data_IF_986826632252
#
_entry.id   IF_986826632252
#
_cell.length_a   1.000
_cell.length_b   1.000
_cell.length_c   1.000
_cell.angle_alpha   90.00
_cell.angle_beta   90.00
_cell.angle_gamma   90.00
#
_symmetry.space_group_name_H-M   'P 1'
#
loop_
_entity.id
_entity.type
_entity.pdbx_description
1 polymer ?
#
# COMPACT_ATOMS: atom_id res chain seq x y z
N UNK A 1 -10.39 -22.03 -21.01
CA UNK A 1 -9.38 -22.38 -20.10
C UNK A 1 -9.91 -20.75 -19.65
N UNK A 2 -9.08 -21.00 -17.89
CA UNK A 2 -9.45 -19.84 -16.95
C UNK A 2 -8.34 -18.85 -16.70
N UNK A 3 -8.16 -17.19 -17.23
CA UNK A 3 -7.04 -16.55 -17.03
C UNK A 3 -6.95 -16.13 -15.98
N UNK A 4 -5.66 -16.15 -15.26
CA UNK A 4 -5.36 -15.62 -13.83
C UNK A 4 -3.95 -15.04 -14.23
N UNK A 5 -4.22 -14.15 -12.76
CA UNK A 5 -2.63 -13.27 -13.08
C UNK A 5 -1.08 -13.96 -12.61
N UNK A 6 -0.40 -13.70 -12.59
CA UNK A 6 0.92 -14.38 -12.29
C UNK A 6 0.56 -14.37 -10.76
N UNK A 7 0.13 -13.23 -10.16
CA UNK A 7 0.33 -13.28 -8.54
C UNK A 7 -1.08 -14.94 -7.96
N UNK A 8 -2.00 -14.69 -8.67
CA UNK A 8 -3.09 -15.68 -8.22
C UNK A 8 -1.90 -17.31 -8.51
N UNK A 9 -1.12 -17.46 -9.85
CA UNK A 9 -0.41 -18.37 -9.57
C UNK A 9 0.45 -18.97 -9.14
N UNK A 10 1.51 -17.81 -8.56
CA UNK A 10 2.08 -17.66 -7.04
C UNK A 10 1.24 -18.78 -6.25
N UNK A 11 0.35 -17.56 -5.71
CA UNK A 11 -0.63 -18.49 -4.61
C UNK A 11 -1.02 -20.03 -5.01
N UNK A 12 -1.47 -20.49 -5.77
CA UNK A 12 -1.44 -21.81 -6.00
C UNK A 12 -0.23 -22.59 -6.05
N UNK A 13 0.48 -22.10 -6.61
CA UNK A 13 2.09 -23.34 -6.14
C UNK A 13 2.36 -22.86 -4.84
N UNK A 14 1.91 -21.84 -3.77
CA UNK A 14 2.45 -21.60 -2.38
C UNK A 14 1.13 -22.76 -1.67
N UNK A 15 -0.17 -23.02 -2.15
CA UNK A 15 -0.62 -23.69 -1.46
C UNK A 15 -0.36 -24.84 -2.11
N UNK A 16 -0.03 -25.81 -3.33
CA UNK A 16 0.69 -27.04 -4.02
C UNK A 16 1.78 -27.07 -2.70
N UNK A 17 2.47 -26.34 -2.52
CA UNK A 17 4.01 -26.86 -2.12
C UNK A 17 3.82 -26.55 -1.18
N UNK A 18 3.00 -26.04 0.07
CA UNK A 18 3.11 -25.65 1.33
C UNK A 18 3.60 -26.34 2.44
N UNK A 19 4.28 -28.10 1.97
CA UNK A 19 4.95 -28.54 2.89
C UNK A 19 6.80 -28.59 2.55
N UNK A 20 6.87 -28.44 1.38
CA UNK A 20 8.03 -27.73 0.78
C UNK A 20 8.47 -26.65 1.73
N UNK A 21 9.25 -26.64 2.86
CA UNK A 21 9.67 -25.33 3.59
C UNK A 21 10.28 -24.09 2.40
N UNK A 22 11.52 -24.70 1.92
CA UNK A 22 12.38 -23.72 1.17
C UNK A 22 11.97 -23.17 -0.36
N UNK A 23 10.99 -24.32 -0.75
CA UNK A 23 10.31 -23.77 -2.32
C UNK A 23 9.39 -22.38 -1.74
N UNK A 24 8.35 -22.95 -0.78
CA UNK A 24 7.54 -21.80 -0.26
C UNK A 24 7.86 -20.44 0.73
N UNK A 25 9.05 -20.80 1.15
CA UNK A 25 9.80 -19.43 1.13
C UNK A 25 10.53 -18.87 0.14
N UNK A 26 11.13 -19.18 -0.78
CA UNK A 26 11.13 -18.37 -1.89
C UNK A 26 10.17 -17.99 -2.63
N UNK A 27 8.85 -18.65 -2.91
CA UNK A 27 7.65 -18.27 -3.68
C UNK A 27 7.28 -16.73 -2.64
N UNK A 28 7.29 -16.81 -1.03
CA UNK A 28 6.39 -15.56 -0.47
C UNK A 28 7.58 -14.71 -1.11
N UNK A 29 8.87 -14.59 -0.92
CA UNK A 29 9.84 -13.92 -1.22
C UNK A 29 9.53 -13.19 -2.56
N UNK A 30 9.42 -14.33 -4.07
CA UNK A 30 8.56 -13.71 -5.01
C UNK A 30 7.37 -13.20 -5.05
N UNK A 31 6.58 -13.10 -3.97
CA UNK A 31 5.01 -12.25 -4.25
C UNK A 31 5.46 -11.17 -3.62
N UNK A 32 5.99 -11.61 -2.30
CA UNK A 32 7.02 -9.56 -1.67
C UNK A 32 7.55 -8.56 -2.73
N UNK A 33 8.47 -9.63 -3.21
CA UNK A 33 9.40 -8.41 -4.08
C UNK A 33 8.95 -8.51 -5.78
N UNK A 34 8.13 -9.33 -5.92
CA UNK A 34 8.38 -9.63 -7.64
C UNK A 34 9.84 -10.20 -8.38
N UNK A 35 9.45 -10.21 -9.63
CA UNK A 35 10.61 -10.88 -10.14
C UNK A 35 11.78 -9.84 -10.95
N UNK A 36 12.82 -9.72 -10.41
CA UNK A 36 13.92 -8.92 -10.82
C UNK A 36 14.57 -9.44 -11.66
N UNK A 37 15.10 -10.88 -12.28
CA UNK A 37 15.59 -11.19 -13.34
C UNK A 37 14.94 -12.00 -14.37
N UNK A 38 15.47 -12.16 -15.47
CA UNK A 38 14.97 -12.80 -17.04
C UNK A 38 15.00 -14.35 -16.51
N UNK A 39 16.19 -14.41 -15.56
CA UNK A 39 15.97 -15.86 -14.73
C UNK A 39 15.61 -16.28 -13.97
N UNK A 40 14.95 -15.57 -12.97
CA UNK A 40 13.64 -15.63 -11.80
C UNK A 40 12.34 -16.14 -12.63
N UNK A 41 12.14 -15.17 -13.65
CA UNK A 41 11.27 -15.51 -14.94
C UNK A 41 11.07 -16.79 -15.25
N UNK A 42 12.15 -17.23 -15.71
CA UNK A 42 12.31 -18.65 -16.67
C UNK A 42 11.70 -19.54 -15.68
N UNK A 43 12.54 -19.28 -14.37
CA UNK A 43 12.37 -20.53 -12.99
C UNK A 43 10.99 -20.70 -12.92
N UNK A 44 10.09 -19.24 -12.31
CA UNK A 44 8.97 -19.60 -12.64
C UNK A 44 7.95 -20.35 -13.35
N UNK A 45 8.53 -19.78 -14.90
CA UNK A 45 7.41 -20.24 -15.68
C UNK A 45 7.83 -21.85 -15.80
N UNK A 46 8.99 -22.25 -15.57
CA UNK A 46 9.39 -23.83 -15.43
C UNK A 46 8.42 -24.80 -14.35
N UNK A 47 8.48 -23.83 -12.83
CA UNK A 47 7.76 -24.06 -12.08
C UNK A 47 6.30 -24.47 -12.65
N UNK A 48 5.81 -23.55 -13.12
CA UNK A 48 4.15 -23.50 -13.61
C UNK A 48 4.04 -24.71 -14.55
N UNK A 49 4.97 -25.07 -15.33
CA UNK A 49 4.68 -26.17 -15.99
C UNK A 49 4.95 -27.36 -15.46
N UNK A 50 5.92 -27.56 -14.25
CA UNK A 50 6.07 -28.81 -13.93
C UNK A 50 4.96 -29.05 -12.81
N UNK A 51 4.39 -28.27 -12.15
CA UNK A 51 3.28 -28.31 -11.55
C UNK A 51 2.13 -28.72 -11.99
N UNK A 52 1.88 -28.49 -13.93
CA UNK A 52 0.72 -28.96 -14.09
C UNK A 52 -0.19 -27.52 -14.22
N UNK A 53 -0.18 -26.31 -13.86
CA UNK A 53 -0.71 -25.30 -13.41
C UNK A 53 -1.16 -24.60 -14.83
N UNK A 54 -0.18 -25.05 -16.02
CA UNK A 54 -0.37 -24.34 -17.43
C UNK A 54 -0.98 -25.30 -18.34
N UNK A 55 -2.10 -26.45 -17.42
CA UNK A 55 -2.72 -27.19 -18.22
C UNK A 55 -3.88 -27.06 -17.63
N UNK A 56 -4.29 -26.29 -16.45
CA UNK A 56 -5.35 -25.50 -15.72
C UNK A 56 -5.62 -24.71 -16.33
N UNK A 57 -4.88 -23.26 -16.30
CA UNK A 57 -4.92 -21.72 -16.57
C UNK A 57 -3.84 -21.44 -17.39
N UNK A 58 -4.65 -20.23 -18.04
CA UNK A 58 -3.77 -19.64 -18.75
C UNK A 58 -3.75 -18.14 -17.56
N UNK A 59 -1.62 -18.02 -17.48
CA UNK A 59 -1.58 -17.21 -16.62
C UNK A 59 -0.92 -16.10 -17.72
N UNK A 60 -1.80 -14.62 -17.20
CA UNK A 60 -1.18 -13.72 -18.03
C UNK A 60 -0.25 -13.19 -17.16
N UNK A 61 0.96 -12.50 -17.93
CA UNK A 61 1.62 -11.21 -18.04
C UNK A 61 1.70 -9.89 -18.29
N UNK A 62 -0.16 -9.51 -18.56
CA UNK A 62 -0.32 -8.28 -19.20
C UNK A 62 -0.16 -7.44 -17.70
N UNK A 63 -0.23 -5.87 -17.89
CA UNK A 63 -0.45 -4.56 -17.16
C UNK A 63 -1.65 -4.78 -16.59
N UNK A 64 -2.50 -5.22 -17.19
CA UNK A 64 -4.14 -5.16 -16.72
C UNK A 64 -4.51 -6.14 -15.95
N UNK A 65 -4.33 -7.63 -16.37
CA UNK A 65 -4.75 -8.43 -15.53
C UNK A 65 -3.64 -8.36 -13.92
N UNK A 66 -2.53 -7.87 -13.95
CA UNK A 66 -1.63 -7.92 -12.65
C UNK A 66 -3.04 -5.84 -11.92
N UNK A 67 -2.89 -5.46 -12.43
CA UNK A 67 -3.84 -4.14 -12.21
C UNK A 67 -4.45 -4.59 -11.41
N UNK A 68 -5.42 -5.22 -12.09
CA UNK A 68 -6.66 -6.14 -11.68
C UNK A 68 -6.82 -7.05 -11.02
N UNK A 69 -5.89 -7.79 -10.21
CA UNK A 69 -5.80 -8.79 -9.34
C UNK A 69 -6.61 -8.93 -8.10
N UNK A 70 -7.26 -9.07 -7.79
CA UNK A 70 -8.24 -8.84 -6.86
C UNK A 70 -7.72 -9.62 -5.15
N UNK A 71 -7.02 -10.84 -5.84
CA UNK A 71 -5.88 -11.63 -4.38
C UNK A 71 -4.91 -10.87 -3.91
N UNK A 72 -4.08 -10.43 -4.60
CA UNK A 72 -2.64 -9.30 -4.74
C UNK A 72 -3.24 -8.05 -4.16
N UNK A 73 -4.01 -7.34 -4.11
CA UNK A 73 -4.86 -6.25 -3.33
C UNK A 73 -5.16 -6.59 -2.10
N UNK A 74 -6.45 -8.13 -2.34
CA UNK A 74 -6.89 -8.63 -0.60
C UNK A 74 -5.40 -8.57 0.49
N UNK A 75 -4.28 -9.13 -0.08
CA UNK A 75 -3.08 -9.83 0.35
C UNK A 75 -2.33 -8.44 1.18
N UNK A 76 -2.31 -7.64 0.17
CA UNK A 76 -1.76 -6.57 0.41
C UNK A 76 -2.56 -5.50 1.79
N UNK A 77 -3.95 -5.61 1.48
CA UNK A 77 -4.65 -4.82 2.72
C UNK A 77 -4.57 -5.83 4.05
N UNK A 78 -4.82 -7.12 3.87
CA UNK A 78 -4.74 -7.52 5.04
C UNK A 78 -2.88 -7.57 5.14
N UNK A 79 -2.11 -7.97 4.97
CA UNK A 79 -0.72 -7.76 5.71
C UNK A 79 -0.61 -6.59 6.00
N UNK A 80 -0.89 -5.21 5.28
CA UNK A 80 -0.78 -3.99 6.21
C UNK A 80 -1.31 -3.88 7.56
N UNK A 81 -2.90 -4.63 7.64
CA UNK A 81 -3.55 -4.73 8.99
C UNK A 81 -2.60 -5.41 10.08
N UNK A 82 -2.08 -6.91 9.95
CA UNK A 82 -1.41 -7.61 10.32
C UNK A 82 -0.26 -6.93 10.47
N UNK A 83 0.37 -6.16 9.93
CA UNK A 83 1.73 -5.86 10.28
C UNK A 83 1.79 -5.08 10.89
N UNK A 84 0.57 -3.22 11.04
CA UNK A 84 0.61 -2.84 11.95
C UNK A 84 0.30 -3.40 13.30
N UNK A 85 -1.08 -4.39 13.45
CA UNK A 85 -0.98 -4.71 14.89
C UNK A 85 0.43 -5.21 15.67
N UNK A 86 1.20 -6.54 14.61
CA UNK A 86 2.28 -6.74 14.91
C UNK A 86 3.62 -5.60 15.90
N UNK A 87 3.39 -4.34 14.84
CA UNK A 87 4.51 -3.51 15.00
C UNK A 87 3.85 -2.25 16.02
N UNK A 88 2.91 -2.24 16.68
CA UNK A 88 2.15 -0.69 17.23
C UNK A 88 3.05 -1.15 18.50
N UNK A 89 3.48 -2.15 19.00
CA UNK A 89 4.18 -2.30 20.37
C UNK A 89 5.43 -1.95 20.40
N UNK A 90 6.18 -2.53 19.15
CA UNK A 90 7.55 -1.84 19.13
C UNK A 90 7.82 -0.71 18.80
N UNK A 91 7.18 -0.03 18.31
CA UNK A 91 6.75 1.81 18.16
C UNK A 91 6.69 2.69 19.69
N UNK A 92 7.60 3.24 19.61
CA UNK A 92 7.89 4.28 20.65
C UNK A 92 7.17 5.24 21.14
N UNK A 93 6.20 5.26 21.39
CA UNK A 93 5.10 6.49 21.42
C UNK A 93 5.37 7.93 22.09
N UNK A 94 6.94 8.15 22.98
CA UNK A 94 7.42 9.03 23.04
C UNK A 94 8.21 10.11 21.95
N UNK A 95 8.69 9.12 20.97
CA UNK A 95 9.53 8.92 19.42
C UNK A 95 8.61 9.97 18.96
N UNK A 96 7.34 9.03 18.54
CA UNK A 96 6.56 9.35 17.68
C UNK A 96 5.93 11.17 18.12
N UNK A 97 5.64 11.06 19.53
CA UNK A 97 5.08 12.59 20.13
C UNK A 97 6.61 13.24 19.63
N UNK A 98 7.74 12.93 19.80
CA UNK A 98 8.93 13.99 19.36
C UNK A 98 8.93 14.41 17.60
N UNK A 99 8.76 13.53 17.29
CA UNK A 99 8.76 13.53 15.50
C UNK A 99 7.19 14.18 15.16
N UNK A 100 6.74 13.97 15.72
CA UNK A 100 4.71 14.99 15.30
C UNK A 100 4.82 16.58 15.79
N UNK A 101 5.73 16.64 16.90
CA UNK A 101 5.90 17.79 17.27
C UNK A 101 6.86 18.77 16.49
N UNK A 102 8.03 18.02 16.21
CA UNK A 102 9.25 18.48 15.61
C UNK A 102 8.22 19.06 13.55
N UNK A 103 7.25 18.14 13.52
CA UNK A 103 6.77 18.15 11.92
C UNK A 103 5.54 19.13 12.04
N UNK A 104 5.23 19.42 13.11
CA UNK A 104 4.27 20.84 13.52
C UNK A 104 4.70 22.00 13.84
N UNK A 105 6.19 21.91 14.09
CA UNK A 105 6.70 22.91 14.78
C UNK A 105 7.14 23.86 13.49
N UNK A 106 7.69 23.31 12.45
CA UNK A 106 8.21 23.45 11.34
C UNK A 106 7.64 23.97 10.48
N UNK A 107 5.98 24.03 10.20
CA UNK A 107 5.51 24.54 9.68
C UNK A 107 5.40 25.89 9.10
N UNK A 108 4.86 26.59 8.35
CA UNK A 108 4.64 28.34 8.60
C UNK A 108 3.76 28.13 9.15
N UNK A 109 3.28 29.71 9.86
CA UNK A 109 2.07 29.91 10.67
C UNK A 109 0.73 29.58 10.07
N UNK A 110 0.69 30.17 8.89
CA UNK A 110 -0.46 29.87 7.79
C UNK A 110 -1.00 28.52 7.52
N UNK A 111 -0.29 27.78 7.70
CA UNK A 111 -0.01 26.43 7.40
C UNK A 111 -0.61 25.21 8.60
N UNK A 112 -0.07 25.67 9.85
CA UNK A 112 -0.47 25.73 11.41
C UNK A 112 -1.81 25.55 11.48
N UNK A 113 -2.50 27.42 11.00
CA UNK A 113 -4.25 27.70 11.23
C UNK A 113 -4.72 26.65 10.30
N UNK A 114 -4.26 26.76 9.34
CA UNK A 114 -5.33 25.81 8.49
C UNK A 114 -5.28 24.48 8.98
N UNK A 115 -4.40 23.81 9.57
CA UNK A 115 -3.94 22.71 10.08
C UNK A 115 -5.37 22.37 11.27
N UNK A 116 -4.90 23.25 12.38
CA UNK A 116 -5.78 23.64 13.87
C UNK A 116 -7.27 23.79 13.47
N UNK A 117 -7.53 24.52 12.12
CA UNK A 117 -8.62 24.74 11.98
C UNK A 117 -9.61 23.49 11.13
N UNK A 118 -9.07 22.28 10.75
CA UNK A 118 -9.81 20.98 10.39
C UNK A 118 -9.96 20.44 11.82
N UNK A 119 -8.93 20.21 12.22
CA UNK A 119 -8.30 19.42 13.74
C UNK A 119 -9.41 20.15 14.78
N UNK A 120 -10.01 21.10 15.12
CA UNK A 120 -10.47 21.75 15.80
C UNK A 120 -12.41 21.88 15.03
N UNK A 121 -12.37 21.22 13.55
CA UNK A 121 -13.54 21.35 13.26
C UNK A 121 -14.27 22.53 12.85
N UNK A 122 -13.62 23.83 12.59
CA UNK A 122 -13.67 24.92 12.38
C UNK A 122 -14.10 25.01 10.69
N UNK A 123 -13.31 24.32 10.14
CA UNK A 123 -13.69 23.98 8.89
C UNK A 123 -14.11 22.76 8.25
N UNK A 124 -14.51 22.68 7.24
CA UNK A 124 -14.96 21.11 6.57
C UNK A 124 -14.22 20.70 6.00
N UNK A 125 -13.75 19.58 6.14
CA UNK A 125 -13.05 19.04 5.60
C UNK A 125 -12.92 18.62 4.31
N UNK A 126 -14.32 18.67 4.14
CA UNK A 126 -14.90 18.42 2.28
C UNK A 126 -14.16 19.24 1.31
N UNK A 127 -13.71 20.66 1.90
CA UNK A 127 -13.19 21.82 1.32
C UNK A 127 -11.63 21.40 0.67
N UNK A 128 -11.36 20.27 1.38
CA UNK A 128 -9.73 19.85 1.02
C UNK A 128 -9.56 18.12 0.78
N UNK A 129 -9.67 17.62 -0.40
CA UNK A 129 -9.50 16.02 -0.29
C UNK A 129 -8.38 15.33 0.73
N UNK A 130 -7.56 16.13 0.98
CA UNK A 130 -6.52 15.52 1.78
C UNK A 130 -6.72 15.42 3.41
N UNK A 131 -7.56 16.43 3.56
CA UNK A 131 -8.33 16.87 4.94
C UNK A 131 -9.31 16.24 5.08
N UNK A 132 -9.87 15.42 3.75
CA UNK A 132 -11.20 14.38 3.47
C UNK A 132 -10.80 13.12 4.19
N UNK A 133 -9.50 12.88 3.41
CA UNK A 133 -9.12 11.59 3.47
C UNK A 133 -8.52 11.06 4.67
N UNK A 134 -7.90 12.28 5.38
CA UNK A 134 -7.09 11.99 6.91
C UNK A 134 -8.15 12.15 8.63
N UNK A 135 -8.67 13.30 8.03
CA UNK A 135 -10.48 12.97 8.66
C UNK A 135 -11.11 11.83 8.85
N UNK A 136 -11.41 11.42 7.54
CA UNK A 136 -11.74 10.04 8.19
C UNK A 136 -11.45 8.34 8.18
N UNK A 137 -9.78 8.57 8.33
CA UNK A 137 -8.99 7.98 8.94
C UNK A 137 -9.00 8.10 9.75
N UNK A 138 -8.86 9.26 10.71
CA UNK A 138 -9.14 9.60 12.34
C UNK A 138 -10.31 8.80 12.62
N UNK A 139 -11.80 9.08 11.91
CA UNK A 139 -12.48 8.76 12.96
C UNK A 139 -13.00 7.41 12.85
N UNK A 140 -12.18 6.52 12.07
CA UNK A 140 -12.56 4.88 11.72
C UNK A 140 -11.26 4.61 12.82
N UNK A 141 -10.08 4.82 12.93
CA UNK A 141 -9.28 4.56 13.91
C UNK A 141 -10.01 4.41 15.20
N UNK A 142 -11.05 5.62 15.58
CA UNK A 142 -11.43 5.75 16.75
C UNK A 142 -13.05 5.14 16.90
N UNK A 143 -13.52 4.33 15.97
CA UNK A 143 -15.17 4.10 15.66
C UNK A 143 -15.15 3.19 15.28
N UNK A 144 -14.31 2.30 14.36
CA UNK A 144 -14.34 1.12 13.36
C UNK A 144 -14.28 0.10 13.95
N UNK A 145 -14.94 -0.99 14.53
CA UNK A 145 -14.93 -2.15 14.81
C UNK A 145 -13.47 -3.15 14.73
N UNK A 146 -12.36 -2.96 13.36
CA UNK A 146 -11.27 -3.33 13.25
C UNK A 146 -9.97 -2.75 14.10
N UNK A 147 -10.22 -1.37 14.55
CA UNK A 147 -9.49 -0.92 14.90
C UNK A 147 -9.74 -1.06 17.11
N UNK A 148 -10.89 -1.19 16.84
CA UNK A 148 -11.28 -1.78 18.45
C UNK A 148 -10.60 -2.83 19.39
N UNK A 149 -10.16 -3.60 17.79
CA UNK A 149 -9.30 -4.77 18.84
C UNK A 149 -7.57 -4.55 19.28
N UNK A 150 -7.50 -2.82 19.19
CA UNK A 150 -6.15 -2.37 19.24
C UNK A 150 -6.76 -2.00 20.80
N UNK A 151 -5.28 -1.51 21.90
CA UNK A 151 -5.72 -0.82 22.85
C UNK A 151 -5.94 0.43 22.78
N UNK A 152 -6.14 1.41 23.77
CA UNK A 152 -6.28 2.73 23.46
C UNK A 152 -4.79 3.53 23.38
N UNK A 153 -3.97 2.78 23.75
CA UNK A 153 -2.25 3.61 23.85
C UNK A 153 -1.86 3.05 21.84
N UNK A 154 -2.52 1.95 21.53
CA UNK A 154 -1.94 1.40 20.25
C UNK A 154 -2.98 2.38 18.90
N UNK A 155 -4.11 2.44 19.31
CA UNK A 155 -4.87 3.65 18.54
C UNK A 155 -4.01 4.64 18.51
N UNK A 156 -3.72 5.80 19.79
CA UNK A 156 -3.28 6.67 19.94
C UNK A 156 -1.87 6.50 18.81
N UNK A 157 -1.36 5.93 19.10
CA UNK A 157 0.19 5.67 18.05
C UNK A 157 -0.77 5.63 16.60
N UNK A 158 -1.52 5.03 16.22
CA UNK A 158 -1.53 5.32 15.13
C UNK A 158 -2.40 6.47 14.63
N UNK A 159 -3.41 7.21 15.35
CA UNK A 159 -3.62 9.06 15.08
C UNK A 159 -2.43 9.31 14.99
N UNK A 160 -1.39 9.33 15.55
CA UNK A 160 -0.18 9.85 15.79
C UNK A 160 0.88 9.91 14.16
N UNK A 161 0.64 8.42 13.71
CA UNK A 161 1.46 8.49 12.56
C UNK A 161 0.49 9.18 11.54
N UNK A 162 -1.00 8.86 11.57
CA UNK A 162 -1.58 9.40 10.58
C UNK A 162 -1.43 10.83 10.22
N UNK A 163 -1.57 11.60 11.47
CA UNK A 163 -1.04 13.37 11.92
C UNK A 163 0.48 13.71 11.67
N UNK A 164 1.59 12.77 11.43
CA UNK A 164 2.50 12.59 11.20
C UNK A 164 2.87 13.04 9.71
N UNK A 165 2.36 11.74 8.79
CA UNK A 165 1.87 11.77 7.66
C UNK A 165 1.30 12.67 7.10
N UNK A 166 0.31 13.25 7.56
CA UNK A 166 -0.70 14.42 7.26
C UNK A 166 0.38 16.00 6.85
N UNK A 167 1.12 16.13 8.20
CA UNK A 167 2.18 17.23 8.48
C UNK A 167 2.85 17.22 7.19
N UNK A 168 4.03 16.06 7.39
CA UNK A 168 4.84 15.88 5.91
C UNK A 168 4.17 15.98 4.57
N UNK A 169 3.06 15.83 4.40
CA UNK A 169 2.26 16.13 3.44
C UNK A 169 2.27 17.54 3.37
N UNK A 170 2.02 18.54 4.15
CA UNK A 170 1.93 19.86 3.75
C UNK A 170 3.40 20.38 3.92
N UNK A 171 4.35 20.18 4.68
CA UNK A 171 5.78 20.28 4.13
C UNK A 171 6.17 20.25 2.29
N UNK A 172 5.08 19.62 1.59
CA UNK A 172 5.60 19.07 0.09
C UNK A 172 6.47 20.26 -0.80
N UNK A 173 5.73 21.52 -0.78
CA UNK A 173 5.62 22.48 -1.43
C UNK A 173 6.41 23.46 -0.58
N UNK A 174 7.09 23.36 0.46
CA UNK A 174 8.19 24.13 1.20
C UNK A 174 10.05 24.10 0.33
N UNK A 175 10.36 24.44 -0.05
CA UNK A 175 11.61 24.97 -1.17
C UNK A 175 12.84 24.66 0.04
N UNK A 176 12.59 25.10 1.68
CA UNK A 176 13.63 25.37 2.61
C UNK A 176 13.39 23.50 3.38
N UNK A 177 13.02 22.63 2.75
CA UNK A 177 13.07 21.11 3.12
C UNK A 177 14.30 20.52 1.58
N UNK A 178 15.04 19.67 2.00
CA UNK A 178 16.12 18.88 1.00
C UNK A 178 15.13 18.42 0.29
N UNK A 179 15.74 17.30 -0.22
CA UNK A 179 15.61 16.26 -1.28
C UNK A 179 14.25 16.38 -2.39
N UNK A 180 14.49 17.92 -2.95
CA UNK A 180 13.14 17.98 -3.73
C UNK A 180 13.11 17.54 -4.97
N UNK A 181 12.72 16.40 -5.06
CA UNK A 181 12.82 15.52 -6.16
C UNK A 181 11.54 15.54 -7.29
N UNK A 182 10.65 16.39 -6.65
CA UNK A 182 9.61 16.52 -7.45
C UNK A 182 9.57 16.86 -8.91
N UNK A 183 9.15 16.35 -9.97
CA UNK A 183 9.73 17.09 -11.13
C UNK A 183 10.39 16.35 -12.00
N UNK A 184 11.34 15.40 -11.32
CA UNK A 184 12.27 14.83 -11.46
C UNK A 184 12.25 13.08 -11.85
N UNK A 185 12.92 12.50 -12.23
CA UNK A 185 12.87 10.98 -12.21
C UNK A 185 11.82 10.19 -12.22
N UNK A 186 11.17 9.15 -11.53
CA UNK A 186 9.70 8.71 -11.74
C UNK A 186 8.61 9.84 -10.73
N UNK A 187 9.10 11.27 -10.35
CA UNK A 187 8.08 12.24 -9.75
C UNK A 187 7.82 13.30 -10.93
N UNK A 188 7.94 12.98 -11.84
CA UNK A 188 8.02 13.89 -13.50
C UNK A 188 6.47 13.40 -14.06
N UNK A 189 5.71 14.43 -14.28
CA UNK A 189 4.60 14.37 -14.94
C UNK A 189 4.41 13.12 -15.67
N UNK A 190 5.60 13.58 -16.67
CA UNK A 190 6.08 12.08 -17.80
C UNK A 190 6.05 10.47 -17.46
N UNK A 191 6.56 10.65 -15.70
CA UNK A 191 7.54 9.72 -15.39
C UNK A 191 6.27 8.91 -14.95
N UNK A 192 5.66 9.53 -14.06
CA UNK A 192 4.44 8.95 -12.99
C UNK A 192 3.80 8.27 -13.02
N UNK A 193 3.10 8.51 -14.53
CA UNK A 193 2.14 7.80 -14.85
C UNK A 193 0.68 7.27 -14.00
N UNK A 194 0.26 8.12 -13.38
CA UNK A 194 -0.84 8.64 -12.90
C UNK A 194 -1.77 8.75 -13.55
N UNK A 195 -2.62 8.08 -14.19
CA UNK A 195 -4.22 8.94 -14.88
C UNK A 195 -5.14 9.08 -14.01
N UNK A 196 -5.51 10.19 -14.03
CA UNK A 196 -7.25 10.15 -13.21
C UNK A 196 -8.21 9.79 -13.88
N UNK A 197 -9.24 8.99 -13.36
CA UNK A 197 -10.08 8.38 -14.48
C UNK A 197 -11.12 9.52 -14.42
N UNK A 198 -11.81 9.59 -15.83
CA UNK A 198 -13.06 10.60 -15.55
C UNK A 198 -14.57 9.99 -14.68
N UNK A 199 -14.44 11.48 -14.10
CA UNK A 199 -15.39 11.09 -13.17
C UNK A 199 -16.88 11.09 -13.84
N UNK A 200 -17.84 9.73 -14.07
CA UNK A 200 -19.24 9.70 -14.73
C UNK A 200 -19.62 10.72 -14.62
N UNK A 201 -20.75 11.58 -15.30
CA UNK A 201 -20.79 12.84 -15.76
C UNK A 201 -22.40 13.11 -15.23
N UNK A 202 -23.00 11.93 -14.72
CA UNK A 202 -24.96 12.27 -14.18
C UNK A 202 -24.62 12.23 -13.16
N UNK A 203 -25.16 13.56 -11.92
CA UNK A 203 -25.91 13.64 -10.81
C UNK A 203 -27.22 13.36 -10.70
N UNK A 204 -28.09 12.62 -10.41
CA UNK A 204 -29.22 11.87 -9.89
C UNK A 204 -28.81 11.13 -8.15
N UNK A 205 -29.16 12.00 -7.62
CA UNK A 205 -29.16 11.59 -6.20
C UNK A 205 -28.50 10.85 -5.23
N UNK A 206 -27.26 10.88 -4.22
CA UNK A 206 -26.27 10.23 -3.71
C UNK A 206 -24.97 10.50 -4.58
N UNK A 207 -23.91 10.71 -4.48
CA UNK A 207 -23.23 10.22 -5.80
C UNK A 207 -22.41 8.70 -5.48
N UNK A 208 -22.31 8.21 -6.52
CA UNK A 208 -22.19 6.62 -6.39
C UNK A 208 -21.27 6.20 -6.08
N UNK A 209 -20.35 6.83 -5.11
CA UNK A 209 -18.79 6.02 -5.48
C UNK A 209 -18.90 5.92 -3.65
N UNK A 210 -19.37 5.23 -3.41
CA UNK A 210 -19.06 4.32 -2.20
C UNK A 210 -18.37 3.08 -2.12
N UNK A 211 -16.93 3.40 -1.91
CA UNK A 211 -16.14 1.99 -1.71
C UNK A 211 -16.85 2.03 -0.37
N UNK A 212 -16.66 0.25 -0.31
CA UNK A 212 -16.96 0.00 1.47
C UNK A 212 -15.84 -1.21 1.79
N UNK A 213 -14.46 -0.97 1.05
CA UNK A 213 -13.47 -1.93 0.91
C UNK A 213 -12.46 -0.75 1.82
N UNK A 214 -11.62 -1.22 2.48
CA UNK A 214 -10.54 -1.09 3.48
C UNK A 214 -9.53 -1.13 2.16
N UNK A 215 -8.23 -0.75 2.23
CA UNK A 215 -7.24 -0.55 1.09
C UNK A 215 -7.25 -0.62 -0.09
N UNK A 216 -6.78 -1.79 -0.38
CA UNK A 216 -6.16 -1.62 -1.90
C UNK A 216 -7.25 -2.19 -2.88
N UNK A 217 -8.44 -2.67 -1.72
CA UNK A 217 -9.62 -3.55 -2.58
C UNK A 217 -10.22 -2.63 -3.48
N UNK A 218 -10.65 -2.55 -4.84
CA UNK A 218 -11.44 -1.52 -5.52
C UNK A 218 -12.67 -1.85 -5.56
N UNK A 219 -13.79 -1.09 -5.31
CA UNK A 219 -15.50 -0.97 -5.41
C UNK A 219 -16.09 -2.18 -5.21
N UNK A 220 -16.00 -2.74 -7.06
CA UNK A 220 -16.53 -3.90 -7.58
C UNK A 220 -15.61 -5.49 -7.52
N UNK A 221 -14.68 -4.91 -6.17
CA UNK A 221 -13.93 -6.32 -6.07
C UNK A 221 -14.87 -7.22 -4.90
N UNK A 222 -15.22 -8.25 -4.52
CA UNK A 222 -15.97 -9.23 -3.85
C UNK A 222 -15.04 -9.09 -2.36
N UNK A 223 -15.09 -8.04 -1.16
CA UNK A 223 -15.28 -8.54 -0.09
C UNK A 223 -16.46 -8.93 0.92
N UNK A 224 -15.93 -10.33 1.63
CA UNK A 224 -16.90 -10.48 2.59
C UNK A 224 -17.57 -9.27 3.51
N UNK A 225 -19.11 -9.30 4.35
CA UNK A 225 -19.15 -8.43 5.36
C UNK A 225 -18.53 -8.32 6.65
N UNK A 226 -17.70 -9.80 7.19
CA UNK A 226 -17.24 -9.52 8.45
C UNK A 226 -15.69 -10.14 7.78
N UNK A 227 -15.15 -9.38 6.74
CA UNK A 227 -13.99 -9.48 6.54
C UNK A 227 -13.27 -8.12 7.47
N UNK A 228 -11.46 -8.03 7.81
CA UNK A 228 -11.42 -6.63 8.11
C UNK A 228 -11.15 -5.60 7.03
N UNK A 229 -11.24 -6.46 5.61
CA UNK A 229 -11.18 -5.24 4.49
C UNK A 229 -12.52 -4.48 4.34
N UNK A 230 -13.60 -4.90 5.30
CA UNK A 230 -15.06 -4.27 5.23
C UNK A 230 -14.85 -3.09 6.21
N UNK A 231 -15.85 -2.14 5.32
CA UNK A 231 -16.34 -0.94 6.35
C UNK A 231 -17.58 -0.77 6.16
N UNK A 232 -18.51 -1.02 7.16
CA UNK A 232 -19.78 -1.20 7.18
C UNK A 232 -20.35 0.65 6.78
N UNK A 233 -19.78 1.50 7.15
CA UNK A 233 -19.93 2.98 7.08
C UNK A 233 -18.87 2.88 6.23
N UNK A 234 -19.04 2.99 4.62
CA UNK A 234 -18.02 3.16 3.63
C UNK A 234 -17.12 4.49 3.25
N UNK A 235 -16.68 4.50 2.17
CA UNK A 235 -16.01 6.33 2.13
C UNK A 235 -16.53 7.39 1.65
N UNK A 236 -16.63 8.27 2.36
CA UNK A 236 -17.16 9.36 1.81
C UNK A 236 -16.22 10.45 0.47
N UNK A 237 -15.18 9.77 -0.17
CA UNK A 237 -14.47 9.97 -1.25
C UNK A 237 -13.81 8.90 -2.30
N UNK A 238 -13.82 8.93 -3.23
CA UNK A 238 -13.35 7.78 -4.16
C UNK A 238 -11.79 7.52 -3.84
N UNK A 239 -12.15 6.23 -3.64
CA UNK A 239 -10.16 6.02 -2.71
C UNK A 239 -9.16 6.44 -4.52
N UNK A 240 -8.25 6.17 -4.13
CA UNK A 240 -7.31 6.42 -5.58
C UNK A 240 -7.23 4.55 -6.21
N UNK A 241 -6.90 3.81 -5.15
CA UNK A 241 -7.23 2.52 -5.86
C UNK A 241 -8.46 2.55 -6.99
N UNK A 242 -9.75 3.21 -6.89
CA UNK A 242 -10.94 3.56 -7.55
C UNK A 242 -10.51 4.19 -8.56
N UNK A 243 -10.01 5.61 -8.38
CA UNK A 243 -9.65 7.10 -9.00
C UNK A 243 -8.66 7.33 -9.78
N UNK A 244 -7.62 6.01 -10.03
CA UNK A 244 -6.42 5.94 -10.97
C UNK A 244 -6.82 4.94 -11.50
N UNK A 245 -5.97 5.22 -12.94
CA UNK A 245 -5.46 4.24 -13.50
C UNK A 245 -3.72 4.48 -14.35
N UNK A 246 -2.95 3.67 -14.94
CA UNK A 246 -1.87 4.18 -15.54
C UNK A 246 -2.07 3.86 -16.97
N UNK A 247 -0.72 5.01 -17.36
CA UNK A 247 0.34 4.70 -18.80
C UNK A 247 0.63 4.09 -18.86
N UNK A 248 0.64 2.99 -19.30
CA UNK A 248 1.75 2.07 -19.76
C UNK A 248 2.90 2.62 -20.16
N UNK A 249 2.91 3.25 -20.59
CA UNK A 249 4.19 3.81 -21.49
C UNK A 249 5.27 4.60 -20.36
N UNK A 250 4.46 4.97 -19.23
CA UNK A 250 5.39 5.50 -18.60
C UNK A 250 6.28 5.01 -17.64
N UNK A 251 7.59 5.44 -17.24
CA UNK A 251 8.35 4.65 -16.38
C UNK A 251 8.39 4.32 -15.83
N UNK A 252 7.38 4.73 -14.66
CA UNK A 252 7.31 4.24 -13.17
C UNK A 252 6.38 2.81 -13.35
N UNK A 253 5.40 2.65 -14.22
CA UNK A 253 4.26 1.55 -14.81
C UNK A 253 5.42 0.55 -15.29
N UNK A 254 6.28 0.56 -16.20
CA UNK A 254 7.13 0.17 -16.79
C UNK A 254 7.88 -0.91 -15.63
N UNK A 255 8.46 -0.19 -14.88
CA UNK A 255 9.17 -1.14 -13.33
C UNK A 255 8.48 -1.41 -12.17
N UNK A 256 7.37 -1.20 -12.66
CA UNK A 256 6.01 -1.59 -11.52
C UNK A 256 5.61 -2.91 -11.78
N UNK A 257 5.20 -2.57 -13.46
CA UNK A 257 4.52 -4.15 -13.79
C UNK A 257 5.84 -5.50 -13.92
N UNK A 258 7.29 -4.40 -14.74
CA UNK A 258 8.19 -5.61 -15.05
C UNK A 258 8.09 -7.00 -13.58
N UNK A 259 7.76 -6.25 -12.55
CA UNK A 259 7.86 -7.12 -11.28
C UNK A 259 6.13 -8.27 -11.11
N UNK A 260 6.10 -8.00 -12.46
CA UNK A 260 4.57 -8.98 -11.80
C UNK A 260 3.59 -9.35 -10.79
N UNK A 261 3.84 -8.81 -10.04
CA UNK A 261 2.73 -9.13 -8.96
C UNK A 261 2.38 -7.70 -7.90
N UNK A 262 2.80 -6.52 -8.28
CA UNK A 262 2.53 -5.67 -8.01
C UNK A 262 1.53 -4.54 -8.52
N UNK A 263 -0.02 -4.20 -7.96
CA UNK A 263 -0.72 -3.69 -8.81
C UNK A 263 -0.45 -2.22 -8.46
N UNK A 264 -0.92 -1.43 -9.94
CA UNK A 264 -0.68 0.26 -10.06
C UNK A 264 -1.75 0.70 -8.61
N UNK A 265 -1.69 1.50 -7.55
CA UNK A 265 -2.99 1.96 -7.08
C UNK A 265 -2.79 3.90 -7.06
N UNK A 266 -1.60 4.28 -7.18
CA UNK A 266 -1.84 5.77 -7.55
C UNK A 266 -0.85 5.97 -8.67
N UNK A 267 0.59 5.54 -7.76
CA UNK A 267 1.90 5.75 -8.53
C UNK A 267 2.79 5.59 -7.42
N UNK A 268 4.20 6.09 -7.54
CA UNK A 268 5.06 6.13 -6.69
C UNK A 268 5.36 6.94 -5.38
N UNK A 269 5.54 6.78 -4.17
CA UNK A 269 4.79 7.68 -3.13
C UNK A 269 5.05 8.82 -2.88
N UNK A 270 4.55 9.89 -3.37
CA UNK A 270 5.01 10.91 -3.00
C UNK A 270 4.89 11.69 -1.25
N UNK A 271 3.86 11.04 -0.86
CA UNK A 271 3.98 11.25 0.57
C UNK A 271 5.06 10.21 1.33
N UNK A 272 5.74 9.35 1.10
CA UNK A 272 6.65 8.56 1.75
C UNK A 272 7.86 9.48 0.91
N UNK A 273 8.40 10.32 0.09
CA UNK A 273 9.44 11.04 -0.29
C UNK A 273 9.07 12.59 0.53
N UNK A 274 7.64 13.07 0.84
CA UNK A 274 7.64 13.92 1.81
C UNK A 274 8.37 13.66 3.17
N UNK A 275 7.72 12.11 3.83
CA UNK A 275 8.83 12.16 5.05
C UNK A 275 10.07 11.86 5.32
N UNK A 276 10.33 11.30 4.03
CA UNK A 276 11.78 11.17 4.19
C UNK A 276 12.64 12.63 4.09
N UNK A 277 11.60 13.47 3.10
CA UNK A 277 12.39 15.46 3.31
C UNK A 277 12.60 15.68 4.13
N UNK A 278 11.14 15.61 5.19
CA UNK A 278 11.17 16.39 6.40
C UNK A 278 12.28 15.42 7.38
N UNK A 279 12.43 14.38 7.79
CA UNK A 279 13.28 13.27 8.37
C UNK A 279 14.67 14.11 8.23
N UNK A 280 14.80 14.32 6.77
CA UNK A 280 16.45 14.69 6.48
C UNK A 280 16.73 16.03 6.71
N UNK A 281 15.53 17.06 6.70
CA UNK A 281 15.88 18.39 7.81
C UNK A 281 15.71 17.84 9.11
N UNK A 282 15.27 17.11 10.22
CA UNK A 282 15.09 17.03 11.14
C UNK A 282 16.66 15.88 11.69
N UNK A 283 17.07 15.42 10.57
CA UNK A 283 18.33 14.59 10.98
C UNK A 283 19.75 16.10 10.72
N UNK A 284 19.32 16.22 9.98
CA UNK A 284 20.65 17.83 9.97
C UNK A 284 20.38 18.67 11.47
N UNK A 285 19.07 18.55 11.77
CA UNK A 285 19.06 19.18 12.84
C UNK A 285 19.06 18.89 14.19
N UNK A 286 20.18 17.70 14.32
CA UNK A 286 19.52 17.02 15.27
C UNK A 286 18.57 16.66 16.16
N UNK A 287 17.01 16.99 15.68
CA UNK A 287 15.75 16.59 15.93
C UNK A 287 15.55 15.08 15.40
N UNK A 288 16.02 13.87 14.39
CA UNK A 288 15.43 13.03 14.11
C UNK A 288 15.07 12.19 15.21
N UNK A 289 14.01 11.64 15.26
CA UNK A 289 13.78 10.35 16.62
C UNK A 289 14.23 8.89 16.02
N UNK A 290 14.00 8.73 14.75
CA UNK A 290 14.20 7.50 13.51
C UNK A 290 15.41 7.52 13.40
N UNK A 291 17.06 7.84 14.13
CA UNK A 291 18.02 8.08 13.37
C UNK A 291 18.85 6.64 13.32
N UNK A 292 18.52 5.50 13.58
CA UNK A 292 18.68 4.26 13.39
C UNK A 292 18.01 3.26 12.84
N UNK A 293 18.77 2.03 11.92
CA UNK A 293 17.60 1.18 11.70
C UNK A 293 16.54 0.46 12.07
N UNK A 294 16.30 0.18 13.65
CA UNK A 294 15.43 -0.64 14.07
C UNK A 294 14.61 0.32 13.96
N UNK A 295 14.48 1.66 14.70
CA UNK A 295 13.59 2.67 15.04
C UNK A 295 13.01 2.58 13.53
N UNK A 296 13.76 3.32 12.61
CA UNK A 296 13.19 3.40 10.99
C UNK A 296 12.09 2.30 10.43
N UNK A 297 12.96 0.89 10.76
CA UNK A 297 11.82 0.58 9.83
C UNK A 297 10.88 -0.19 10.76
N UNK A 298 10.71 -0.16 11.85
CA UNK A 298 9.64 0.17 12.49
C UNK A 298 8.27 1.10 12.65
N UNK A 299 8.82 2.56 12.63
CA UNK A 299 8.03 3.39 11.92
C UNK A 299 7.81 3.34 10.50
N UNK A 300 9.00 2.98 9.77
CA UNK A 300 8.14 2.25 8.19
C UNK A 300 6.88 1.35 8.03
N UNK A 301 7.23 0.26 8.93
CA UNK A 301 5.96 -0.81 8.63
C UNK A 301 4.95 -0.02 9.21
N UNK A 302 4.86 0.83 10.57
CA UNK A 302 3.31 0.91 11.08
C UNK A 302 2.87 2.29 9.97
N UNK A 303 4.29 3.49 10.16
CA UNK A 303 3.32 4.15 8.68
C UNK A 303 2.98 4.15 7.62
N UNK A 304 3.27 3.03 6.86
CA UNK A 304 3.28 2.31 5.36
C UNK A 304 1.87 1.40 5.68
N UNK A 305 1.51 1.04 6.50
CA UNK A 305 0.46 0.09 6.99
C UNK A 305 -0.57 0.93 7.40
N UNK A 306 -0.49 1.69 8.52
CA UNK A 306 -1.49 2.76 8.62
C UNK A 306 -2.13 3.48 7.25
N UNK A 307 -1.73 3.96 6.55
CA UNK A 307 -1.33 4.83 5.04
C UNK A 307 -2.50 3.66 3.77
N UNK A 308 -1.87 2.27 3.77
CA UNK A 308 -2.24 1.17 3.03
C UNK A 308 -3.75 1.12 3.15
N UNK A 309 -3.62 0.60 4.95
CA UNK A 309 -4.59 -0.09 5.33
C UNK A 309 -5.81 0.36 5.32
N UNK A 310 -5.82 2.06 5.26
CA UNK A 310 -6.90 3.17 5.72
C UNK A 310 -7.65 3.04 3.88
N UNK A 311 -6.58 3.85 3.27
CA UNK A 311 -7.53 4.54 1.94
C UNK A 311 -6.76 3.85 0.74
N UNK A 312 -5.84 3.01 1.27
CA UNK A 312 -5.12 2.50 -0.27
C UNK A 312 -4.41 3.35 -1.03
N UNK A 313 -4.01 4.41 -0.86
CA UNK A 313 -3.31 5.43 -0.82
C UNK A 313 -2.11 4.92 -2.10
N UNK A 314 -1.59 4.02 -2.06
CA UNK A 314 -0.43 3.78 -2.59
C UNK A 314 -0.19 1.94 -2.03
N UNK A 315 0.27 1.09 -3.16
CA UNK A 315 0.80 -0.71 -2.75
C UNK A 315 1.89 -0.21 -2.24
N UNK A 316 2.41 -1.06 -1.71
CA UNK A 316 4.04 -1.37 -0.89
C UNK A 316 4.91 -1.68 -1.11
N UNK A 317 4.75 -1.45 -2.90
CA UNK A 317 6.22 -1.64 -3.67
C UNK A 317 6.16 0.22 -4.09
N UNK A 318 5.05 0.66 -4.24
CA UNK A 318 4.62 2.57 -4.67
C UNK A 318 5.38 3.23 -3.46
N UNK A 319 5.00 2.77 -2.19
CA UNK A 319 5.71 3.18 -0.82
C UNK A 319 7.31 2.82 -0.76
N UNK A 320 8.07 1.50 -0.64
CA UNK A 320 9.38 1.13 -0.58
C UNK A 320 10.38 1.59 -2.00
N UNK A 321 9.44 1.68 -3.56
CA UNK A 321 10.33 2.06 -4.15
C UNK A 321 11.22 3.34 -4.00
N UNK A 322 10.72 4.27 -3.45
CA UNK A 322 10.97 5.83 -3.23
C UNK A 322 12.74 5.26 -1.98
N UNK A 323 12.46 4.49 -1.64
CA UNK A 323 13.72 4.18 -0.91
C UNK A 323 14.73 3.71 -1.72
N UNK A 324 14.55 3.27 -2.65
CA UNK A 324 15.45 2.67 -4.09
C UNK A 324 15.97 3.77 -4.65
N UNK A 325 15.50 5.04 -5.12
CA UNK A 325 15.88 6.22 -5.44
C UNK A 325 17.29 6.58 -5.03
N UNK A 326 18.74 6.78 -5.85
CA UNK A 326 20.08 6.84 -5.78
C UNK A 326 20.52 8.05 -4.62
N UNK A 327 19.43 9.22 -4.60
CA UNK A 327 19.43 10.31 -4.23
C UNK A 327 18.78 10.13 -2.75
N UNK A 328 17.92 9.59 -2.38
CA UNK A 328 17.52 9.37 -1.02
C UNK A 328 18.54 8.08 -0.58
N UNK A 329 18.79 7.02 -1.28
CA UNK A 329 19.75 6.06 -0.96
C UNK A 329 21.43 6.64 0.18
N UNK A 330 22.21 8.02 -0.93
CA UNK A 330 22.88 8.33 -0.68
C UNK A 330 22.47 9.39 1.03
N UNK A 331 21.56 10.03 0.56
CA UNK A 331 21.47 11.04 1.77
C UNK A 331 20.81 10.46 3.17
N UNK A 332 20.75 9.13 3.07
CA UNK A 332 20.02 8.53 4.30
C UNK A 332 20.74 7.54 4.79
N UNK A 333 22.28 7.35 4.01
CA UNK A 333 23.66 6.76 4.76
C UNK A 333 24.09 6.63 6.31
N UNK A 334 23.31 8.00 6.74
CA UNK A 334 23.77 8.20 7.97
C UNK A 334 22.92 6.89 9.15
N UNK A 335 21.99 6.36 8.45
CA UNK A 335 21.06 5.13 9.11
C UNK A 335 22.11 3.22 8.67
N UNK A 336 22.98 3.33 9.17
CA UNK A 336 23.56 1.77 9.08
C UNK A 336 22.80 0.80 8.78
N UNK A 337 23.43 -0.10 7.47
CA UNK A 337 22.37 -0.67 6.85
C UNK A 337 21.49 -0.24 6.05
N UNK A 338 21.06 0.84 5.55
CA UNK A 338 20.07 1.36 4.83
C UNK A 338 19.76 1.20 3.84
N UNK A 339 20.66 0.40 3.00
CA UNK A 339 21.05 -0.26 1.58
C UNK A 339 19.69 -1.71 1.76
N UNK A 340 20.13 -2.13 3.17
CA UNK A 340 19.17 -3.42 3.38
C UNK A 340 17.91 -3.29 3.36
N UNK A 341 17.25 -1.89 3.71
CA UNK A 341 15.67 -1.91 3.83
C UNK A 341 14.80 -1.71 2.94
N UNK A 342 14.23 -2.86 2.09
CA UNK A 342 13.57 -3.64 1.51
C UNK A 342 12.21 -4.55 1.66
N UNK A 343 11.19 -4.43 0.86
CA UNK A 343 10.19 -5.35 0.98
C UNK A 343 10.15 -6.50 1.87
N UNK A 344 10.97 -7.65 1.24
CA UNK A 344 11.17 -8.55 1.80
C UNK A 344 12.02 -8.23 3.54
N UNK A 345 13.09 -7.58 3.86
CA UNK A 345 13.08 -7.18 5.21
C UNK A 345 12.08 -6.30 6.07
N UNK A 346 11.25 -5.59 5.81
CA UNK A 346 9.62 -5.49 6.32
C UNK A 346 9.18 -5.90 6.41
N UNK A 347 8.34 -6.84 5.21
CA UNK A 347 7.62 -7.33 5.24
C UNK A 347 7.48 -8.55 5.57
N UNK A 348 8.53 -9.36 5.20
CA UNK A 348 8.85 -10.94 5.44
C UNK A 348 9.47 -11.02 6.78
N UNK A 349 10.57 -10.58 6.43
CA UNK A 349 11.23 -11.35 7.73
C UNK A 349 11.13 -10.50 9.22
N UNK A 350 11.27 -11.06 10.43
CA UNK A 350 10.80 -10.31 11.83
C UNK A 350 9.36 -9.79 11.16
N UNK A 351 8.62 -10.75 10.61
CA UNK A 351 7.14 -10.17 10.25
C UNK A 351 6.46 -11.71 9.21
N UNK A 352 6.93 -12.73 9.86
CA UNK A 352 6.73 -13.86 9.65
C UNK A 352 4.81 -13.85 10.00
N UNK A 353 4.82 -13.93 11.21
CA UNK A 353 3.40 -14.31 11.57
C UNK A 353 2.31 -13.56 10.89
N UNK A 354 2.54 -11.79 10.83
CA UNK A 354 1.78 -11.11 10.04
C UNK A 354 1.23 -11.51 7.93
N UNK A 355 2.97 -11.85 7.86
CA UNK A 355 2.57 -11.97 6.84
C UNK A 355 1.89 -13.65 6.38
N UNK A 356 2.44 -14.56 7.49
CA UNK A 356 1.58 -16.19 7.47
C UNK A 356 -0.35 -15.68 6.99
N UNK A 357 -0.54 -15.17 8.18
CA UNK A 357 -2.04 -14.91 8.38
C UNK A 357 -2.46 -13.89 7.09
N UNK A 358 -2.17 -13.16 6.91
CA UNK A 358 -2.62 -12.42 5.41
C UNK A 358 -2.68 -13.19 4.21
N UNK A 359 -1.42 -14.32 4.07
CA UNK A 359 -1.15 -15.13 2.96
C UNK A 359 -2.63 -16.35 2.96
N UNK A 360 -2.77 -16.83 4.12
CA UNK A 360 -3.79 -17.85 4.45
C UNK A 360 -5.22 -17.10 4.03
N UNK A 361 -5.77 -15.92 4.97
CA UNK A 361 -6.76 -15.46 4.20
C UNK A 361 -6.58 -15.28 2.87
N UNK A 362 -5.86 -14.99 1.92
CA UNK A 362 -5.75 -14.61 0.70
C UNK A 362 -5.75 -15.76 -0.02
N UNK A 363 -4.97 -16.73 0.57
CA UNK A 363 -5.52 -18.28 -0.14
C UNK A 363 -6.93 -18.74 0.09
N UNK A 364 -7.62 -18.44 0.64
CA UNK A 364 -9.19 -18.90 1.45
C UNK A 364 -9.71 -17.94 0.34
N UNK A 365 -9.57 -16.82 0.24
CA UNK A 365 -10.31 -15.36 -0.70
C UNK A 365 -9.94 -16.22 -2.30
N UNK A 366 -8.70 -15.96 -2.62
CA UNK A 366 -8.33 -16.59 -4.12
C UNK A 366 -8.93 -18.04 -4.42
N UNK A 367 -9.33 -19.12 -3.71
CA UNK A 367 -10.14 -20.42 -4.39
C UNK A 367 -11.33 -20.13 -4.05
N UNK A 368 -12.28 -18.86 -3.70
CA UNK A 368 -13.85 -18.85 -3.96
C UNK A 368 -13.88 -17.93 -4.99
N UNK A 369 -13.00 -16.99 -5.69
CA UNK A 369 -12.47 -16.06 -6.36
C UNK A 369 -12.54 -17.23 -8.20
N UNK A 370 -11.58 -18.38 -7.91
CA UNK A 370 -11.26 -19.30 -8.87
C UNK A 370 -12.66 -19.56 -9.57
N UNK A 371 -13.11 -20.46 -8.12
CA UNK A 371 -14.16 -20.98 -8.02
C UNK A 371 -15.65 -20.17 -9.05
N UNK A 372 -15.52 -18.71 -8.40
CA UNK A 372 -16.74 -17.81 -9.32
C UNK A 372 -15.71 -17.75 -11.10
N UNK A 373 -14.81 -17.76 -11.05
CA UNK A 373 -14.13 -17.79 -12.29
C UNK A 373 -14.83 -19.02 -13.33
N UNK A 374 -14.37 -20.26 -12.71
CA UNK A 374 -15.00 -21.59 -13.71
C UNK A 374 -16.00 -21.39 -13.85
N UNK A 375 -17.10 -21.53 -12.56
CA UNK A 375 -18.73 -21.63 -12.70
C UNK A 375 -19.12 -21.06 -13.88
N UNK A 376 -18.42 -19.30 -13.76
CA UNK A 376 -18.63 -18.08 -15.13
C UNK A 376 -18.82 -18.60 -16.49
N UNK A 377 -17.52 -19.46 -16.70
CA UNK A 377 -16.80 -19.86 -18.00
C UNK A 377 -17.59 -21.13 -18.69
N UNK A 378 -18.14 -21.96 -17.46
CA UNK A 378 -19.12 -23.34 -17.48
C UNK A 378 -20.14 -22.38 -18.02
N UNK A 379 -21.40 -21.94 -17.25
CA UNK A 379 -22.11 -21.17 -17.86
C UNK A 379 -22.19 -20.07 -19.09
N UNK A 380 -21.04 -19.42 -19.50
CA UNK A 380 -20.89 -19.10 -20.74
C UNK A 380 -20.67 -20.28 -21.71
N UNK A 381 -20.13 -21.10 -21.68
CA UNK A 381 -19.71 -22.39 -22.19
C UNK A 381 -21.32 -22.75 -22.98
N UNK A 382 -22.36 -22.96 -21.94
CA UNK A 382 -23.42 -23.89 -21.91
C UNK A 382 -24.18 -22.94 -22.49
N UNK A 383 -24.20 -21.89 -22.08
CA UNK A 383 -25.54 -20.96 -22.47
C UNK A 383 -25.48 -19.69 -23.32
N UNK A 384 -24.15 -19.47 -23.68
CA UNK A 384 -23.54 -18.69 -25.06
C UNK A 384 -23.70 -17.77 -24.85
N UNK A 385 -23.71 -16.65 -23.54
CA UNK A 385 -23.71 -15.60 -22.74
C UNK A 385 -22.39 -14.50 -23.59
#
# INVERSE_FOLDING_TARGET
MVTISFGQALLLLMNKYKDNTSLCNALKQFYIQGILSSTELNYMKQLFSESGLTKEYEISYSEKEIDEDPSRRYFETHLAFETLLNSLDKMNGEDLLKYYQALYNALPEETKNKYNSYMEGKVSPKEDNFATEYMDAFQKVQSHKNYQKLTPGQQEKVILILKASWLGVLHAKNPQIPLNLYGTGFFSEANRGRIIKEKPSLPTEKSPYYSNHFGLMKTYMPVPRNDIAYAENGFTFLKPSDQNTFNPESAWAKQNFSKLVHPFSCSISGTTLCQLRIMKKLQNEGQLPFNFQEKFTTFLKCFMSSLLFNSGGHCFNEFLSVLEIPQIKKEYSFIDGFEQINATTLLLHGNEDAFEKALKDTLDYTQVLLAKKEMHNELKTQYGF
#
